data_IF_621185811683
#
_entry.id   IF_621185811683
#
_cell.length_a   1.000
_cell.length_b   1.000
_cell.length_c   1.000
_cell.angle_alpha   90.00
_cell.angle_beta   90.00
_cell.angle_gamma   90.00
#
_symmetry.space_group_name_H-M   'P 1'
#
loop_
_entity.id
_entity.type
_entity.pdbx_description
1 polymer ?
#
# COMPACT_ATOMS: atom_id res chain seq x y z
N UNK A 1 -6.95 8.00 -5.11
CA UNK A 1 -7.75 7.44 -5.22
C UNK A 1 -8.76 6.87 -4.22
N UNK A 2 -8.15 6.14 -3.01
CA UNK A 2 -8.38 5.48 -2.35
C UNK A 2 -8.66 5.93 -1.22
N UNK A 3 -8.13 7.32 -0.41
CA UNK A 3 -8.76 8.91 -0.10
C UNK A 3 -9.96 9.21 -0.71
N UNK A 4 -10.22 9.13 -2.01
CA UNK A 4 -11.30 9.64 -2.72
C UNK A 4 -12.20 9.09 -2.43
N UNK A 5 -12.05 7.86 -2.66
CA UNK A 5 -13.14 6.54 -1.86
C UNK A 5 -13.41 6.84 -0.48
N UNK A 6 -12.79 6.60 0.15
CA UNK A 6 -13.20 6.63 1.43
C UNK A 6 -13.86 8.38 2.16
N UNK A 7 -13.10 9.45 1.53
CA UNK A 7 -13.68 10.84 1.87
C UNK A 7 -15.06 11.02 0.21
N UNK A 8 -15.75 10.02 -0.29
CA UNK A 8 -16.00 10.45 -1.27
C UNK A 8 -17.02 12.06 -1.08
N UNK A 9 -17.32 11.75 -0.26
CA UNK A 9 -18.73 12.87 0.23
C UNK A 9 -17.91 14.16 0.17
N UNK A 10 -16.90 14.45 0.95
CA UNK A 10 -16.05 15.48 0.76
C UNK A 10 -15.85 16.05 -0.70
N UNK A 11 -14.60 15.00 -1.54
CA UNK A 11 -14.64 15.37 -2.70
C UNK A 11 -15.72 15.89 -4.02
N UNK A 12 -16.42 15.02 -3.80
CA UNK A 12 -17.80 15.49 -4.59
C UNK A 12 -18.67 17.10 -4.08
N UNK A 13 -18.30 17.52 -2.70
CA UNK A 13 -18.55 18.75 -2.76
C UNK A 13 -17.40 19.99 -3.30
N UNK A 14 -15.77 19.35 -3.43
CA UNK A 14 -14.93 20.20 -3.36
C UNK A 14 -14.76 19.79 -4.64
N UNK A 15 -15.05 20.04 -5.75
CA UNK A 15 -14.97 19.52 -7.47
C UNK A 15 -13.83 21.20 -7.64
N UNK A 16 -13.90 22.46 -6.93
CA UNK A 16 -12.69 23.25 -7.35
C UNK A 16 -11.63 23.33 -6.64
N UNK A 17 -11.40 22.05 -6.08
CA UNK A 17 -9.79 21.69 -5.24
C UNK A 17 -8.94 19.93 -6.36
N UNK A 18 -10.59 19.60 -6.67
CA UNK A 18 -9.65 18.04 -7.19
C UNK A 18 -10.60 18.04 -8.24
N UNK A 19 -10.31 17.76 -9.52
CA UNK A 19 -10.82 17.21 -10.00
C UNK A 19 -11.31 15.59 -10.40
N UNK A 20 -12.73 15.27 -10.14
CA UNK A 20 -13.62 14.16 -9.83
C UNK A 20 -13.35 13.32 -11.09
N UNK A 21 -12.72 12.43 -10.97
CA UNK A 21 -12.86 11.50 -11.84
C UNK A 21 -14.44 11.24 -12.61
N UNK A 22 -14.35 10.43 -14.22
CA UNK A 22 -16.53 10.65 -14.57
C UNK A 22 -16.46 9.24 -13.96
N UNK A 23 -15.44 8.58 -13.44
CA UNK A 23 -16.18 6.99 -12.99
C UNK A 23 -16.41 6.85 -11.61
N UNK A 24 -15.80 8.14 -10.83
CA UNK A 24 -16.32 8.39 -9.41
C UNK A 24 -17.38 8.80 -9.29
N UNK A 25 -18.33 10.16 -10.51
CA UNK A 25 -19.82 10.26 -10.60
C UNK A 25 -20.70 9.49 -10.85
N UNK A 26 -20.41 7.85 -11.26
CA UNK A 26 -21.18 6.77 -11.96
C UNK A 26 -22.11 6.25 -10.66
N UNK A 27 -22.53 6.98 -9.67
CA UNK A 27 -22.92 6.50 -8.43
C UNK A 27 -21.81 5.50 -8.03
N UNK A 28 -22.93 4.09 -6.64
CA UNK A 28 -22.29 3.66 -5.95
C UNK A 28 -21.28 2.15 -6.47
N UNK A 29 -22.24 1.77 -7.67
CA UNK A 29 -21.33 0.92 -8.75
C UNK A 29 -20.05 1.17 -9.10
N UNK A 30 -20.46 2.65 -9.71
CA UNK A 30 -18.44 3.07 -10.45
C UNK A 30 -17.46 3.54 -9.62
N UNK A 31 -17.67 4.48 -9.09
CA UNK A 31 -17.18 4.38 -7.62
C UNK A 31 -16.70 3.24 -6.95
N UNK A 32 -17.49 1.95 -6.91
CA UNK A 32 -16.72 0.32 -6.40
C UNK A 32 -15.73 0.11 -7.55
N UNK A 33 -15.97 0.08 -8.67
CA UNK A 33 -15.16 -0.45 -9.48
C UNK A 33 -14.11 0.26 -9.57
N UNK A 34 -13.99 1.68 -9.72
CA UNK A 34 -12.90 2.86 -9.46
C UNK A 34 -11.76 1.72 -8.46
N UNK A 35 -12.29 2.24 -7.21
CA UNK A 35 -11.83 1.60 -6.23
C UNK A 35 -11.03 0.24 -6.29
N UNK A 36 -11.85 -0.65 -6.90
CA UNK A 36 -11.31 -2.15 -6.81
C UNK A 36 -10.44 -2.15 -8.12
N UNK A 37 -10.64 -1.26 -8.76
CA UNK A 37 -8.89 -1.53 -9.86
C UNK A 37 -8.06 -0.38 -9.18
N UNK A 38 -7.63 0.27 -8.21
CA UNK A 38 -6.94 1.25 -7.49
C UNK A 38 -6.05 -0.30 -6.51
N UNK A 39 -7.39 -0.88 -5.84
CA UNK A 39 -6.73 -1.92 -4.92
C UNK A 39 -5.83 -2.84 -5.78
N UNK A 40 -6.64 -3.18 -6.58
CA UNK A 40 -5.60 -4.29 -8.17
C UNK A 40 -4.22 -3.79 -8.16
N UNK A 41 -4.72 -2.97 -8.62
CA UNK A 41 -2.95 -2.27 -8.89
C UNK A 41 -2.23 -2.28 -7.88
N UNK A 42 -2.63 -1.88 -6.74
CA UNK A 42 -1.66 -2.03 -5.59
C UNK A 42 -1.44 -3.02 -5.23
N UNK A 43 -2.18 -4.14 -4.94
CA UNK A 43 -2.06 -5.90 -5.24
C UNK A 43 -0.82 -6.22 -5.63
N UNK A 44 -0.98 -5.83 -7.41
CA UNK A 44 0.07 -6.19 -8.00
C UNK A 44 1.97 -5.40 -8.07
N UNK A 45 1.58 -4.30 -7.48
CA UNK A 45 2.44 -3.43 -7.20
C UNK A 45 3.47 -4.16 -5.90
N UNK A 46 2.41 -4.10 -4.88
CA UNK A 46 2.89 -4.87 -3.45
C UNK A 46 3.95 -6.11 -4.10
N UNK A 47 3.20 -7.20 -4.67
CA UNK A 47 3.71 -8.65 -5.26
C UNK A 47 4.49 -8.37 -5.80
N UNK A 48 5.15 -7.44 -6.99
CA UNK A 48 5.80 -7.23 -7.93
C UNK A 48 7.19 -6.43 -6.85
N UNK A 49 6.81 -5.95 -6.09
CA UNK A 49 7.73 -5.27 -5.29
C UNK A 49 8.13 -6.05 -3.97
N UNK A 50 7.71 -7.27 -3.51
CA UNK A 50 7.14 -7.80 -1.96
C UNK A 50 8.94 -8.05 -1.63
N UNK A 51 8.95 -7.24 -0.40
CA UNK A 51 10.19 -7.37 0.55
C UNK A 51 10.53 -7.96 1.38
N UNK A 52 11.61 -9.14 1.69
CA UNK A 52 11.83 -10.09 2.57
C UNK A 52 13.10 -9.33 3.39
N UNK A 53 13.09 -8.10 2.84
CA UNK A 53 14.84 -7.60 3.32
C UNK A 53 14.39 -7.59 5.15
N UNK A 54 14.85 -7.48 5.91
CA UNK A 54 14.76 -7.91 7.52
C UNK A 54 15.01 -6.09 7.77
N UNK A 55 14.32 -5.51 8.74
CA UNK A 55 14.44 -4.89 9.36
C UNK A 55 15.41 -4.44 10.58
N UNK A 56 16.45 -3.70 10.27
CA UNK A 56 17.39 -4.06 10.76
C UNK A 56 17.68 -2.90 12.10
N UNK A 57 17.86 -2.79 13.20
CA UNK A 57 18.01 -1.82 14.06
C UNK A 57 19.25 -1.19 14.49
N UNK A 58 19.40 -0.07 14.39
CA UNK A 58 21.06 0.21 14.71
C UNK A 58 20.59 1.45 15.74
N UNK A 59 21.79 1.42 16.81
CA UNK A 59 22.06 1.94 17.76
C UNK A 59 21.98 3.38 17.30
N UNK A 60 21.50 4.78 17.68
CA UNK A 60 21.80 6.22 17.34
C UNK A 60 20.88 6.65 18.60
N UNK A 61 22.16 7.65 19.20
CA UNK A 61 22.17 8.15 20.67
C UNK A 61 21.13 9.55 20.48
N UNK A 62 21.18 9.87 18.85
CA UNK A 62 20.35 11.04 18.85
C UNK A 62 18.63 10.38 19.04
N UNK A 63 17.87 9.25 18.53
CA UNK A 63 16.94 9.09 18.44
C UNK A 63 16.59 8.99 19.66
N UNK A 64 15.43 9.09 20.24
CA UNK A 64 14.28 9.49 21.71
C UNK A 64 14.46 7.75 22.37
N UNK A 65 14.38 6.84 21.73
CA UNK A 65 14.49 5.46 21.84
C UNK A 65 15.95 4.97 22.18
N UNK A 66 16.90 5.74 21.43
CA UNK A 66 17.92 5.69 21.38
C UNK A 66 18.50 4.34 20.36
N UNK A 67 17.83 3.89 19.72
CA UNK A 67 17.65 3.23 18.64
C UNK A 67 17.06 3.69 17.20
N UNK A 68 16.94 3.20 15.94
CA UNK A 68 16.42 3.43 15.30
C UNK A 68 16.54 2.60 13.65
N UNK A 69 15.31 2.32 13.19
CA UNK A 69 15.37 1.66 11.81
C UNK A 69 16.27 1.87 10.60
N UNK A 70 17.03 0.77 10.43
CA UNK A 70 18.18 1.20 9.18
C UNK A 70 17.44 0.82 7.71
N UNK A 71 16.82 2.05 7.04
CA UNK A 71 16.19 1.70 5.54
C UNK A 71 17.41 1.71 4.71
N UNK A 72 19.03 1.57 4.93
CA UNK A 72 19.48 1.69 4.19
C UNK A 72 19.81 0.21 3.39
N UNK A 73 18.71 -0.78 3.90
CA UNK A 73 19.26 -1.90 3.47
C UNK A 73 19.03 -2.22 2.05
N UNK A 74 19.73 -3.20 1.18
CA UNK A 74 19.39 -3.11 -0.38
C UNK A 74 18.38 -3.99 -0.60
N UNK A 75 17.34 -3.63 -1.24
CA UNK A 75 16.26 -4.54 -1.89
C UNK A 75 16.74 -5.04 -2.73
N UNK A 76 15.88 -6.07 -3.36
CA UNK A 76 16.03 -7.12 -4.34
C UNK A 76 14.91 -7.68 -4.75
N UNK A 77 14.36 -8.25 -6.33
CA UNK A 77 13.26 -8.57 -6.54
C UNK A 77 13.56 -9.59 -6.02
N UNK A 78 12.20 -10.10 -6.28
CA UNK A 78 12.10 -11.87 -5.80
C UNK A 78 10.63 -12.29 -6.02
N UNK A 79 10.94 -13.62 -6.49
CA UNK A 79 9.67 -14.13 -7.06
C UNK A 79 8.53 -14.35 -5.55
N UNK A 80 6.88 -13.79 -5.96
CA UNK A 80 5.83 -13.59 -5.05
C UNK A 80 5.76 -15.25 -4.69
N UNK A 81 5.21 -15.74 -5.84
CA UNK A 81 4.93 -17.51 -4.83
C UNK A 81 5.93 -18.09 -4.26
N UNK A 82 7.14 -17.73 -4.47
CA UNK A 82 7.92 -18.27 -3.40
C UNK A 82 7.80 -18.12 -1.88
N UNK A 83 7.50 -17.08 -1.70
CA UNK A 83 7.69 -15.85 -0.49
C UNK A 83 6.46 -16.39 0.01
N UNK A 84 5.03 -16.17 -0.86
CA UNK A 84 3.63 -16.81 -0.32
C UNK A 84 3.58 -18.57 0.02
N UNK A 85 4.50 -19.29 -0.90
CA UNK A 85 4.61 -20.80 -0.25
C UNK A 85 5.33 -20.86 0.91
N UNK A 86 6.29 -20.03 0.83
CA UNK A 86 7.22 -20.14 2.81
C UNK A 86 6.03 -19.85 3.94
N UNK A 87 5.66 -18.50 3.28
CA UNK A 87 4.81 -18.44 3.91
C UNK A 87 3.19 -18.86 4.77
N UNK A 88 2.89 -19.77 3.94
CA UNK A 88 1.70 -20.69 3.76
C UNK A 88 2.37 -22.09 4.51
N UNK A 89 3.99 -22.54 4.36
CA UNK A 89 4.32 -23.80 5.24
C UNK A 89 4.55 -23.25 6.83
N UNK A 90 5.08 -22.22 7.17
CA UNK A 90 5.72 -21.57 8.35
C UNK A 90 4.56 -20.60 9.33
N UNK A 91 3.48 -20.46 8.04
CA UNK A 91 2.46 -20.00 9.36
C UNK A 91 1.90 -21.07 10.75
N UNK A 92 2.63 -20.63 11.43
CA UNK A 92 1.94 -21.56 12.71
C UNK A 92 0.55 -20.87 12.98
N UNK A 93 -0.44 -21.62 13.16
CA UNK A 93 -1.73 -21.37 13.58
C UNK A 93 -1.96 -21.39 14.94
#
# INVERSE_FOLDING_TARGET
MIRQYTWHDWYLRHTDVVETPEDMKLGDVGRRMHVDHCIEALRVSLMCQADTTPLFIIKDPESSLGERADFSSHHKCRNFEKIRRWNEENQSG
#
